data_IF_385305600558
#
_entry.id   IF_385305600558
#
_cell.length_a   1.000
_cell.length_b   1.000
_cell.length_c   1.000
_cell.angle_alpha   90.00
_cell.angle_beta   90.00
_cell.angle_gamma   90.00
#
_symmetry.space_group_name_H-M   'P 1'
#
loop_
_entity.id
_entity.type
_entity.pdbx_description
1 polymer ?
#
# COMPACT_ATOMS: atom_id res chain seq x y z
N UNK A 1 37.78 5.43 12.84
CA UNK A 1 38.65 4.00 13.04
C UNK A 1 37.42 3.09 13.16
N UNK A 2 37.26 2.08 12.06
CA UNK A 2 36.49 0.86 12.11
C UNK A 2 36.91 -0.54 13.00
N UNK A 3 35.99 -0.81 14.19
CA UNK A 3 36.65 -1.59 15.23
C UNK A 3 36.45 -3.20 14.63
N UNK A 4 35.49 -3.36 13.80
CA UNK A 4 34.96 -4.67 13.17
C UNK A 4 34.39 -4.43 12.14
N UNK A 5 34.97 -5.40 11.09
CA UNK A 5 34.11 -6.04 9.66
C UNK A 5 34.22 -6.94 9.87
N UNK A 6 32.73 -7.81 9.50
CA UNK A 6 32.34 -9.45 9.31
C UNK A 6 31.11 -8.76 8.45
N UNK A 7 30.91 -10.51 7.22
CA UNK A 7 30.14 -11.08 6.92
C UNK A 7 28.65 -11.71 7.65
N UNK A 8 27.73 -11.38 7.30
CA UNK A 8 26.57 -11.75 8.11
C UNK A 8 25.77 -12.66 6.84
N UNK A 9 25.43 -14.29 7.00
CA UNK A 9 24.71 -14.38 6.44
C UNK A 9 23.11 -14.48 6.67
N UNK A 10 22.33 -14.42 6.51
CA UNK A 10 20.72 -14.14 6.90
C UNK A 10 20.02 -13.96 5.65
N UNK A 11 18.48 -14.14 6.26
CA UNK A 11 17.22 -14.32 5.47
C UNK A 11 17.22 -12.65 5.31
N UNK A 12 17.28 -12.09 3.26
CA UNK A 12 16.63 -10.88 3.27
C UNK A 12 15.43 -11.37 2.66
N UNK A 13 15.03 -9.80 1.88
CA UNK A 13 13.45 -9.99 1.43
C UNK A 13 13.71 -9.53 0.21
N UNK A 14 13.28 -10.34 -0.95
CA UNK A 14 13.29 -10.18 -2.32
C UNK A 14 12.26 -9.59 -3.26
N UNK A 15 12.00 -9.22 -4.08
CA UNK A 15 10.94 -8.81 -4.86
C UNK A 15 10.65 -10.37 -5.50
N UNK A 16 9.18 -10.71 -4.76
CA UNK A 16 8.76 -11.94 -5.75
C UNK A 16 8.69 -12.07 -7.07
N UNK A 17 8.43 -11.25 -7.73
CA UNK A 17 8.51 -11.30 -9.28
C UNK A 17 10.21 -11.20 -10.09
N UNK A 18 10.98 -10.33 -9.73
CA UNK A 18 12.16 -10.14 -10.15
C UNK A 18 13.51 -10.45 -9.03
N UNK A 19 13.55 -10.73 -7.96
CA UNK A 19 14.23 -11.77 -7.15
C UNK A 19 15.50 -10.56 -6.42
N UNK A 20 15.30 -9.37 -7.09
CA UNK A 20 16.13 -7.99 -6.30
C UNK A 20 15.92 -7.73 -5.69
N UNK A 21 16.74 -7.71 -4.18
CA UNK A 21 16.86 -7.44 -2.83
C UNK A 21 15.92 -5.56 -2.67
N UNK A 22 15.22 -5.83 -1.40
CA UNK A 22 13.94 -4.68 -1.37
C UNK A 22 14.92 -3.80 -0.34
N UNK A 23 14.41 -2.58 -0.58
CA UNK A 23 15.19 -1.31 0.15
C UNK A 23 13.94 -1.24 0.69
N UNK A 24 13.99 -0.68 2.06
CA UNK A 24 13.06 0.19 2.97
C UNK A 24 13.22 1.56 2.20
N UNK A 25 12.28 2.43 2.00
CA UNK A 25 12.50 3.30 1.98
C UNK A 25 11.15 3.99 1.96
N UNK A 26 11.13 5.56 2.51
CA UNK A 26 9.99 6.44 2.68
C UNK A 26 9.33 7.34 1.29
N UNK A 27 8.15 6.57 1.27
CA UNK A 27 7.59 6.95 -0.55
C UNK A 27 6.37 7.40 -0.25
N UNK A 28 5.35 8.14 -0.98
CA UNK A 28 3.92 8.71 -0.58
C UNK A 28 3.22 7.55 -1.26
N UNK A 29 2.22 7.04 -0.59
CA UNK A 29 1.68 6.26 -1.08
C UNK A 29 0.04 6.27 -0.39
N UNK A 30 -0.86 5.35 -1.27
CA UNK A 30 -2.06 5.49 -0.73
C UNK A 30 -2.63 3.99 0.12
N UNK A 31 -3.01 4.27 1.29
CA UNK A 31 -3.25 3.12 1.95
C UNK A 31 -4.60 2.64 2.42
N UNK A 32 -4.88 1.75 2.24
CA UNK A 32 -6.40 1.57 3.26
C UNK A 32 -6.36 0.95 5.12
N UNK A 33 -7.10 1.74 5.62
CA UNK A 33 -6.57 1.48 7.14
C UNK A 33 -7.27 0.06 7.41
N UNK A 34 -6.95 -1.18 7.52
CA UNK A 34 -7.20 -2.17 7.58
C UNK A 34 -7.13 -2.55 9.28
N UNK A 35 -6.37 -1.51 9.66
CA UNK A 35 -6.13 -1.49 11.29
C UNK A 35 -7.67 -1.59 12.03
N UNK A 36 -8.43 -1.04 11.51
CA UNK A 36 -9.78 -0.40 12.00
C UNK A 36 -10.77 -1.57 11.87
N UNK A 37 -10.57 -2.12 11.00
CA UNK A 37 -11.61 -3.48 10.65
C UNK A 37 -10.69 -4.83 11.06
N UNK A 38 -9.61 -4.91 11.33
CA UNK A 38 -8.68 -6.07 11.39
C UNK A 38 -10.07 -6.94 12.55
N UNK A 39 -10.32 -6.80 13.60
CA UNK A 39 -10.89 -7.86 14.58
C UNK A 39 -12.56 -7.84 14.01
N UNK A 40 -13.36 -7.15 13.21
CA UNK A 40 -13.62 -7.94 12.33
C UNK A 40 -13.80 -8.99 11.37
N UNK A 41 -12.55 -8.97 10.59
CA UNK A 41 -12.02 -9.50 9.72
C UNK A 41 -11.43 -10.82 10.47
N UNK A 42 -10.80 -10.85 11.83
CA UNK A 42 -10.90 -12.13 12.85
C UNK A 42 -12.09 -12.85 12.98
N UNK A 43 -13.08 -12.10 13.44
CA UNK A 43 -14.47 -12.78 13.81
C UNK A 43 -15.17 -13.26 12.38
N UNK A 44 -15.08 -12.42 11.18
CA UNK A 44 -15.60 -13.64 9.68
C UNK A 44 -14.80 -14.37 9.24
N UNK A 45 -13.80 -14.62 9.93
CA UNK A 45 -12.54 -15.53 9.83
C UNK A 45 -13.01 -16.94 10.42
N UNK A 46 -13.63 -16.51 11.92
CA UNK A 46 -14.56 -17.94 12.33
C UNK A 46 -15.64 -18.77 11.95
N UNK A 47 -16.17 -17.70 10.66
CA UNK A 47 -17.58 -18.33 10.26
C UNK A 47 -17.01 -19.28 8.57
N UNK A 48 -15.95 -19.28 8.30
CA UNK A 48 -15.46 -19.71 7.15
C UNK A 48 -14.68 -20.92 7.59
N UNK A 49 -15.32 -22.23 6.74
CA UNK A 49 -14.78 -23.41 6.75
C UNK A 49 -13.63 -23.65 6.19
N UNK A 50 -12.74 -23.72 6.69
CA UNK A 50 -11.15 -24.05 5.93
C UNK A 50 -10.73 -25.20 6.10
N UNK A 51 -10.45 -25.78 4.50
CA UNK A 51 -9.63 -26.61 4.38
C UNK A 51 -8.28 -27.16 4.51
N UNK A 52 -6.92 -27.24 4.77
CA UNK A 52 -7.39 -28.10 6.12
C UNK A 52 -7.95 -26.86 7.29
N UNK A 53 -8.07 -27.25 8.61
CA UNK A 53 -8.57 -26.63 9.78
C UNK A 53 -7.88 -25.97 10.19
N UNK A 54 -6.94 -26.33 10.58
CA UNK A 54 -5.77 -26.13 11.21
C UNK A 54 -5.54 -24.64 10.78
N UNK A 55 -5.51 -24.03 9.43
CA UNK A 55 -5.33 -22.70 8.33
C UNK A 55 -6.10 -21.63 9.31
N UNK A 56 -7.24 -21.83 9.45
CA UNK A 56 -8.20 -20.76 10.49
C UNK A 56 -7.58 -20.32 11.41
N UNK A 57 -7.06 -21.05 12.07
CA UNK A 57 -6.26 -20.33 13.35
C UNK A 57 -5.10 -20.41 13.81
N UNK A 58 -4.40 -21.23 12.26
CA UNK A 58 -2.96 -21.37 12.38
C UNK A 58 -2.90 -19.93 11.44
N UNK A 59 -2.19 -20.38 10.52
CA UNK A 59 -1.45 -19.39 9.59
C UNK A 59 -2.22 -18.52 8.93
N UNK A 60 -3.35 -18.57 8.60
CA UNK A 60 -4.23 -17.08 8.08
C UNK A 60 -4.62 -16.13 9.32
N UNK A 61 -5.27 -16.95 10.41
CA UNK A 61 -5.33 -16.52 12.02
C UNK A 61 -4.82 -15.56 12.33
N UNK A 62 -3.72 -15.59 12.47
CA UNK A 62 -2.02 -15.00 13.06
C UNK A 62 -1.71 -14.08 12.01
N UNK A 63 -1.89 -14.07 10.95
CA UNK A 63 -1.88 -13.24 9.76
C UNK A 63 -2.79 -11.75 9.77
N UNK A 64 -4.33 -12.44 9.87
CA UNK A 64 -5.50 -11.74 9.97
C UNK A 64 -5.01 -10.57 11.44
N UNK A 65 -4.29 -10.82 12.46
CA UNK A 65 -4.08 -10.37 13.33
C UNK A 65 -2.97 -9.53 13.63
N UNK A 66 -1.82 -9.77 12.60
CA UNK A 66 -0.71 -8.97 12.56
C UNK A 66 -1.05 -8.30 11.65
N UNK A 67 -2.25 -7.90 10.78
CA UNK A 67 -2.53 -7.08 9.81
C UNK A 67 -2.13 -5.67 9.57
N UNK A 68 -1.43 -5.41 9.11
CA UNK A 68 -1.33 -3.60 8.80
C UNK A 68 -1.89 -2.84 7.83
N UNK A 69 -1.74 -1.89 7.72
CA UNK A 69 -2.70 -1.23 6.70
C UNK A 69 -1.99 -1.21 5.81
N UNK A 70 -2.67 -1.72 4.61
CA UNK A 70 -2.52 -2.26 3.03
C UNK A 70 -1.45 -0.82 1.84
N UNK A 71 -0.55 -1.19 1.75
CA UNK A 71 -0.54 0.09 0.58
C UNK A 71 -1.29 -0.71 -0.83
N UNK A 72 -1.72 -0.13 -1.48
CA UNK A 72 -2.80 -0.16 -2.54
C UNK A 72 -2.07 0.70 -4.17
N UNK A 73 -1.56 1.34 -3.35
CA UNK A 73 -0.83 2.10 -4.40
C UNK A 73 0.62 1.54 -5.16
N UNK A 74 0.87 1.50 -6.65
CA UNK A 74 2.32 1.43 -7.26
C UNK A 74 2.39 2.17 -8.57
N UNK A 75 3.46 2.79 -8.33
CA UNK A 75 3.88 3.81 -9.06
C UNK A 75 3.92 2.86 -10.65
N UNK A 76 2.99 2.63 -11.72
CA UNK A 76 3.48 1.53 -13.11
C UNK A 76 2.58 2.46 -13.94
N UNK A 77 2.43 1.91 -15.32
CA UNK A 77 1.78 2.39 -16.11
C UNK A 77 0.78 1.78 -16.69
N UNK A 78 0.71 -0.13 -15.97
CA UNK A 78 -0.59 -1.11 -16.39
C UNK A 78 -1.32 -1.12 -15.44
N UNK A 79 -2.41 -1.03 -15.39
CA UNK A 79 -2.95 -1.88 -13.91
C UNK A 79 -4.33 -0.84 -13.68
N UNK A 80 -5.49 -1.04 -13.41
CA UNK A 80 -6.45 -0.19 -12.76
C UNK A 80 -5.95 1.31 -12.00
N UNK A 81 -6.19 2.70 -12.51
CA UNK A 81 -5.94 3.83 -11.90
C UNK A 81 -6.53 3.59 -10.62
N UNK A 82 -5.91 4.44 -10.04
CA UNK A 82 -6.71 4.98 -8.10
C UNK A 82 -7.60 5.98 -8.48
N UNK A 83 -8.74 6.32 -8.84
CA UNK A 83 -9.89 7.16 -9.69
C UNK A 83 -9.58 8.20 -8.16
N UNK A 84 -8.63 8.79 -7.86
CA UNK A 84 -8.33 10.22 -6.87
C UNK A 84 -8.07 11.37 -7.52
N UNK A 85 -8.65 12.58 -7.43
CA UNK A 85 -7.84 13.72 -8.39
C UNK A 85 -7.45 14.38 -7.29
N UNK A 86 -6.15 15.15 -6.65
CA UNK A 86 -5.41 15.84 -6.33
C UNK A 86 -5.44 17.72 -6.62
N UNK A 87 -5.60 18.05 -5.96
CA UNK A 87 -5.08 19.33 -6.71
C UNK A 87 -3.28 19.78 -6.18
N UNK A 88 -3.17 20.45 -7.41
CA UNK A 88 -1.66 20.50 -6.84
C UNK A 88 -1.13 21.22 -6.13
N UNK A 89 -1.99 22.07 -5.34
CA UNK A 89 -1.82 23.14 -4.62
C UNK A 89 -1.75 22.75 -2.64
N UNK A 90 -1.21 23.04 -2.21
CA UNK A 90 -0.64 22.93 -0.67
C UNK A 90 -1.62 23.70 0.14
N UNK A 91 -1.91 24.93 -0.27
CA UNK A 91 -3.34 25.97 0.50
C UNK A 91 -4.47 25.22 -0.09
N UNK A 92 -5.05 25.15 -0.64
CA UNK A 92 -6.13 24.45 -1.24
C UNK A 92 -6.36 23.18 -1.48
N UNK A 93 -5.94 22.08 -0.75
CA UNK A 93 -5.45 21.08 -1.22
C UNK A 93 -7.00 19.93 -1.26
N UNK A 94 -7.30 19.62 -2.10
CA UNK A 94 -8.58 18.97 -2.21
C UNK A 94 -8.15 17.97 -2.63
N UNK A 95 -8.58 16.99 -2.37
CA UNK A 95 -8.80 15.59 -2.64
C UNK A 95 -10.37 14.63 -3.26
N UNK A 96 -10.50 14.45 -4.07
CA UNK A 96 -11.63 14.07 -4.88
C UNK A 96 -11.90 12.86 -5.31
N UNK A 97 -12.75 11.37 -4.83
CA UNK A 97 -12.52 10.54 -5.26
C UNK A 97 -13.94 9.87 -5.98
N UNK A 98 -13.71 9.31 -7.30
CA UNK A 98 -14.72 9.21 -8.10
C UNK A 98 -15.18 7.83 -8.18
N UNK A 99 -16.15 7.27 -7.81
CA UNK A 99 -17.01 6.26 -7.74
C UNK A 99 -17.47 5.68 -8.56
N UNK A 100 -18.18 6.25 -10.06
CA UNK A 100 -18.67 6.08 -11.16
C UNK A 100 -18.02 6.52 -12.16
N UNK A 101 -18.81 6.22 -13.46
CA UNK A 101 -18.42 7.40 -14.64
C UNK A 101 -19.27 8.28 -14.79
N UNK A 102 -20.63 8.10 -13.93
CA UNK A 102 -21.67 9.50 -14.18
C UNK A 102 -21.38 10.62 -13.33
N UNK A 103 -20.58 10.24 -12.34
CA UNK A 103 -19.58 10.99 -11.49
C UNK A 103 -18.41 11.98 -11.98
N UNK A 104 -17.62 11.26 -13.02
CA UNK A 104 -16.46 11.82 -13.82
C UNK A 104 -17.24 12.36 -14.88
N UNK A 105 -18.72 12.15 -15.78
CA UNK A 105 -19.04 12.77 -17.13
C UNK A 105 -19.90 14.40 -16.01
N UNK A 106 -20.22 14.09 -14.90
CA UNK A 106 -20.43 15.22 -14.78
C UNK A 106 -19.86 16.50 -14.39
N UNK A 107 -18.71 16.23 -13.78
CA UNK A 107 -17.21 16.80 -13.57
C UNK A 107 -16.23 17.52 -14.44
N UNK A 108 -16.53 16.69 -15.18
CA UNK A 108 -15.44 16.90 -16.47
C UNK A 108 -16.18 17.03 -17.57
N UNK A 109 -17.60 16.47 -17.78
CA UNK A 109 -18.51 16.73 -19.02
C UNK A 109 -17.71 15.97 -20.11
N UNK A 110 -16.69 14.85 -19.85
CA UNK A 110 -16.57 14.14 -21.20
C UNK A 110 -16.79 12.89 -19.71
N UNK A 111 -17.40 11.69 -20.96
CA UNK A 111 -17.41 10.28 -20.38
C UNK A 111 -16.30 9.78 -21.18
N UNK A 112 -15.01 9.45 -20.47
CA UNK A 112 -14.25 8.68 -20.80
C UNK A 112 -14.14 7.29 -21.44
N UNK A 113 -14.38 6.98 -22.55
CA UNK A 113 -14.40 5.16 -23.09
C UNK A 113 -13.27 4.39 -22.33
N UNK A 114 -12.48 5.05 -22.20
CA UNK A 114 -11.14 4.06 -21.51
C UNK A 114 -10.44 4.73 -20.17
N UNK A 115 -10.80 4.01 -19.39
CA UNK A 115 -10.23 4.28 -17.99
C UNK A 115 -8.52 3.62 -17.71
N UNK A 116 -8.22 3.44 -18.87
CA UNK A 116 -6.69 3.49 -18.64
C UNK A 116 -5.83 4.05 -18.77
N UNK A 117 -4.75 4.08 -17.80
CA UNK A 117 -3.43 5.23 -18.76
C UNK A 117 -3.10 4.90 -19.93
N UNK A 118 -3.11 5.93 -21.13
CA UNK A 118 -2.74 7.55 -20.32
C UNK A 118 -3.76 8.14 -20.23
N UNK A 119 -4.92 8.07 -21.25
CA UNK A 119 -6.21 8.49 -21.26
C UNK A 119 -6.93 9.11 -20.15
N UNK A 120 -6.99 8.69 -19.09
CA UNK A 120 -7.56 8.82 -17.74
C UNK A 120 -6.91 10.21 -17.23
N UNK A 121 -5.56 10.16 -17.33
CA UNK A 121 -4.45 11.42 -17.16
C UNK A 121 -4.69 12.40 -17.74
N UNK A 122 -5.16 12.36 -18.69
CA UNK A 122 -5.87 13.85 -19.36
C UNK A 122 -6.81 14.61 -18.81
N UNK A 123 -7.68 13.52 -18.19
CA UNK A 123 -8.84 14.31 -17.29
C UNK A 123 -8.24 15.42 -15.69
N UNK A 124 -8.33 16.77 -17.00
CA UNK A 124 -7.75 17.74 -16.07
C UNK A 124 -8.80 19.48 -15.67
N UNK A 125 -9.66 18.97 -14.00
CA UNK A 125 -10.06 20.55 -14.24
C UNK A 125 -9.99 21.48 -13.34
N UNK A 126 -10.25 22.93 -13.61
CA UNK A 126 -9.97 23.19 -12.43
C UNK A 126 -10.72 22.97 -10.67
N UNK A 127 -9.41 23.92 -10.15
CA UNK A 127 -9.88 23.54 -8.63
C UNK A 127 -11.31 24.96 -8.15
N UNK A 128 -12.76 23.81 -7.66
CA UNK A 128 -13.76 24.65 -7.58
C UNK A 128 -13.06 25.55 -6.35
N UNK A 129 -12.64 25.32 -5.44
CA UNK A 129 -12.00 26.11 -3.73
C UNK A 129 -11.16 26.94 -4.05
N UNK A 130 -10.72 27.31 -5.62
CA UNK A 130 -9.61 28.03 -5.90
C UNK A 130 -9.87 29.48 -6.31
N UNK A 131 -10.35 30.75 -5.49
CA UNK A 131 -11.05 31.76 -6.10
C UNK A 131 -10.02 32.63 -6.98
N UNK A 132 -8.59 31.82 -7.64
CA UNK A 132 -7.90 32.68 -8.09
C UNK A 132 -8.19 31.64 -9.63
N UNK A 133 -8.59 30.87 -9.66
CA UNK A 133 -9.08 29.70 -11.22
C UNK A 133 -8.29 28.92 -12.02
N UNK A 134 -6.69 29.42 -11.50
CA UNK A 134 -5.72 29.13 -12.33
C UNK A 134 -5.23 27.51 -11.76
N UNK A 135 -5.69 27.35 -10.40
CA UNK A 135 -4.88 25.87 -10.69
C UNK A 135 -5.60 24.89 -11.03
N UNK A 136 -5.51 24.06 -11.03
CA UNK A 136 -6.12 22.25 -11.59
C UNK A 136 -5.81 21.15 -10.46
N UNK A 137 -6.79 20.59 -10.35
CA UNK A 137 -7.06 19.14 -10.12
C UNK A 137 -6.80 17.66 -11.42
N UNK A 138 -5.47 17.27 -10.99
CA UNK A 138 -5.24 16.40 -11.79
C UNK A 138 -5.39 14.79 -11.31
N UNK A 139 -5.19 13.74 -12.23
CA UNK A 139 -5.61 12.46 -11.78
C UNK A 139 -4.44 12.03 -10.57
N UNK A 140 -4.34 11.57 -10.23
CA UNK A 140 -3.13 10.52 -9.01
C UNK A 140 -2.68 9.80 -9.89
N UNK A 141 -1.39 9.79 -10.30
CA UNK A 141 -0.20 8.92 -11.27
C UNK A 141 -0.07 7.38 -10.95
N UNK A 142 -0.88 7.16 -9.96
CA UNK A 142 -0.75 5.32 -9.25
C UNK A 142 -1.79 4.69 -9.67
N UNK A 143 -1.66 3.63 -9.72
CA UNK A 143 -2.18 2.11 -10.56
C UNK A 143 -2.32 1.34 -9.19
N UNK A 144 -3.87 0.95 -8.78
CA UNK A 144 -3.94 0.22 -7.50
C UNK A 144 -2.61 -1.36 -7.98
N UNK A 145 -2.73 -1.56 -6.66
CA UNK A 145 -1.93 -3.10 -6.80
C UNK A 145 -3.12 -4.21 -7.22
N UNK A 146 -2.41 -5.24 -7.68
CA UNK A 146 -2.91 -6.59 -8.68
C UNK A 146 -4.36 -7.33 -7.49
N UNK A 147 -3.65 -7.03 -6.19
CA UNK A 147 -4.00 -7.52 -5.30
C UNK A 147 -5.33 -6.99 -4.91
N UNK A 148 -5.33 -5.86 -4.85
CA UNK A 148 -6.88 -4.94 -4.68
C UNK A 148 -7.78 -5.11 -5.71
N UNK A 149 -7.31 -5.19 -6.81
CA UNK A 149 -8.34 -5.70 -8.13
C UNK A 149 -9.12 -7.15 -8.06
N UNK A 150 -8.16 -8.02 -7.88
CA UNK A 150 -8.50 -9.34 -7.79
C UNK A 150 -9.16 -9.79 -6.42
N UNK A 151 -9.38 -8.57 -5.37
CA UNK A 151 -10.18 -9.07 -3.70
C UNK A 151 -11.65 -7.82 -4.29
N UNK A 152 -11.62 -7.29 -5.34
CA UNK A 152 -12.74 -6.54 -5.36
C UNK A 152 -13.55 -7.40 -5.32
N UNK A 153 -14.72 -7.23 -3.86
CA UNK A 153 -16.14 -7.64 -4.41
C UNK A 153 -17.06 -6.24 -4.11
N UNK A 154 -18.07 -6.59 -4.80
CA UNK A 154 -18.39 -5.59 -5.62
C UNK A 154 -19.52 -4.32 -4.94
N UNK A 155 -19.47 -4.27 -3.68
CA UNK A 155 -20.50 -3.59 -2.78
C UNK A 155 -19.98 -2.68 -1.57
N UNK A 156 -18.98 -2.42 -1.52
CA UNK A 156 -18.61 -0.93 -1.14
C UNK A 156 -17.36 -0.41 -1.14
N UNK A 157 -17.72 1.12 -1.00
CA UNK A 157 -16.35 1.86 -1.08
C UNK A 157 -15.33 1.70 -0.13
N UNK A 158 -14.25 1.45 -0.24
CA UNK A 158 -12.92 1.34 0.38
C UNK A 158 -12.38 2.96 0.92
N UNK A 159 -11.91 3.17 2.20
CA UNK A 159 -11.50 4.50 2.83
C UNK A 159 -10.37 4.32 2.44
N UNK A 160 -10.32 4.75 1.14
CA UNK A 160 -8.72 5.66 0.93
C UNK A 160 -7.89 6.27 1.42
N UNK A 161 -6.73 6.74 2.17
CA UNK A 161 -6.66 7.37 2.82
C UNK A 161 -4.70 7.29 1.73
N UNK A 162 -4.43 8.97 1.83
CA UNK A 162 -2.80 9.26 1.17
C UNK A 162 -2.00 9.20 2.71
N UNK A 163 -0.65 9.07 2.41
CA UNK A 163 0.35 9.20 3.17
C UNK A 163 1.45 9.45 2.65
N UNK A 164 1.48 10.92 2.71
CA UNK A 164 2.63 11.47 2.39
C UNK A 164 4.02 11.03 2.95
N UNK A 165 5.16 10.68 2.21
CA UNK A 165 6.21 10.40 3.02
C UNK A 165 6.80 12.18 3.23
N UNK A 166 7.39 12.07 4.69
CA UNK A 166 7.85 13.31 5.36
C UNK A 166 9.18 13.39 4.05
N UNK A 167 9.00 14.77 4.37
CA UNK A 167 10.44 15.42 3.72
C UNK A 167 11.43 14.72 4.63
N UNK A 168 12.60 14.50 3.66
CA UNK A 168 14.18 14.26 4.03
C UNK A 168 13.89 14.49 5.79
N UNK A 169 14.20 13.17 6.56
CA UNK A 169 14.84 12.74 7.67
C UNK A 169 14.02 12.26 8.92
N UNK A 170 13.97 11.11 9.30
CA UNK A 170 14.37 10.64 10.55
C UNK A 170 15.29 10.19 11.03
N UNK A 171 16.25 10.99 11.90
CA UNK A 171 17.03 10.59 12.80
C UNK A 171 16.32 9.41 13.73
N UNK A 172 16.94 8.13 13.35
CA UNK A 172 16.66 6.60 14.10
C UNK A 172 17.27 6.88 15.58
N UNK A 173 16.83 7.17 16.71
CA UNK A 173 17.20 7.13 18.01
C UNK A 173 17.96 5.55 18.24
N UNK A 174 19.11 5.42 18.23
CA UNK A 174 19.63 3.83 18.34
C UNK A 174 19.58 3.87 19.90
N UNK A 175 18.15 3.09 20.26
CA UNK A 175 18.66 2.12 21.53
C UNK A 175 19.22 1.28 21.69
N UNK A 176 20.76 1.13 22.17
CA UNK A 176 21.10 -0.13 22.66
C UNK A 176 20.86 -0.51 23.89
N UNK A 177 20.27 -2.11 23.56
CA UNK A 177 20.16 -2.54 24.78
C UNK A 177 20.70 -4.02 24.68
N UNK A 178 22.48 -3.63 25.42
CA UNK A 178 23.25 -5.07 25.27
C UNK A 178 22.26 -6.41 26.54
N UNK A 179 22.39 -7.46 26.38
CA UNK A 179 22.04 -8.37 27.11
C UNK A 179 22.81 -9.44 26.39
N UNK A 180 24.30 -9.97 27.12
CA UNK A 180 25.02 -11.24 26.78
C UNK A 180 24.17 -12.37 27.82
N UNK A 181 23.86 -13.77 26.90
CA UNK A 181 24.02 -14.48 27.36
C UNK A 181 24.07 -15.62 26.29
N UNK A 182 24.94 -17.18 25.46
CA UNK A 182 26.11 -17.70 26.69
C UNK A 182 25.52 -19.30 26.36
N UNK A 183 26.08 -19.58 24.76
CA UNK A 183 26.56 -20.98 24.44
C UNK A 183 25.65 -21.89 24.45
N UNK A 184 25.52 -23.04 23.95
CA UNK A 184 26.57 -23.32 22.77
C UNK A 184 26.17 -23.85 21.40
N UNK A 185 27.02 -24.69 20.72
CA UNK A 185 26.55 -25.29 19.40
C UNK A 185 25.92 -26.65 19.46
N UNK A 186 24.77 -27.07 18.42
CA UNK A 186 24.99 -28.22 17.89
C UNK A 186 24.56 -28.41 16.45
N UNK A 187 25.29 -29.17 15.61
CA UNK A 187 25.17 -30.39 15.12
C UNK A 187 24.34 -30.13 13.69
N UNK A 188 24.96 -29.84 12.38
CA UNK A 188 24.76 -30.35 11.21
C UNK A 188 23.09 -31.15 11.17
N UNK A 189 22.19 -30.38 10.12
CA UNK A 189 21.92 -31.35 9.19
C UNK A 189 21.60 -30.77 8.09
N UNK A 190 21.91 -31.36 6.94
CA UNK A 190 21.91 -30.84 5.41
C UNK A 190 20.50 -31.74 5.09
N UNK A 191 19.19 -31.20 4.91
CA UNK A 191 18.87 -31.55 4.44
C UNK A 191 18.01 -31.22 3.01
N UNK A 192 18.41 -31.89 1.81
CA UNK A 192 18.25 -32.02 -0.05
C UNK A 192 16.96 -32.98 0.05
N UNK A 193 16.02 -32.60 -1.02
CA UNK A 193 14.95 -32.86 -2.04
C UNK A 193 13.70 -32.09 -1.41
#
# INVERSE_FOLDING_TARGET
>A
MLLRHDTYEHPYPHCWRCRNPLIYRAVSSWFVKVTEFRDRMVELNQQITWYPEHVKDGQFGNWLQGARDWSISRNRYWGTPIPVWVSDDPAYRRIDVYGSLDELERDFGVRPDNLHRPYIDELVRPNPDDPAGGRRCGASPMCSTYGSTRGRCPTRKCIIRSRTAPGSKPTIPATSSSSTSGRPAAGSTRCTC
#
